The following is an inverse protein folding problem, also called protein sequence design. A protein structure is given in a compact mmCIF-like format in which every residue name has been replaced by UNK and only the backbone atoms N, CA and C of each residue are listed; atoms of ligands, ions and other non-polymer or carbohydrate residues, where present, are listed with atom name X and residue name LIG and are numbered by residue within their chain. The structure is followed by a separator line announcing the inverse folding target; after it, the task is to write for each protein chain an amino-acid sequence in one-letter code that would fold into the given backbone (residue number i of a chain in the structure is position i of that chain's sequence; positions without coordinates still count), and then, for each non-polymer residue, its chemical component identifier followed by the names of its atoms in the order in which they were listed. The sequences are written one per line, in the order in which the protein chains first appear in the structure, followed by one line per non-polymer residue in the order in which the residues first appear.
data_IF_815249243137
#
_entry.id   IF_815249243137
#
_cell.length_a   1.000
_cell.length_b   1.000
_cell.length_c   1.000
_cell.angle_alpha   90.00
_cell.angle_beta   90.00
_cell.angle_gamma   90.00
#
_symmetry.space_group_name_H-M   'P 1'
#
loop_
_entity.id
_entity.type
_entity.pdbx_description
1 polymer ?
#
# COMPACT_ATOMS: atom_id res chain seq x y z
N UNK A 1 -1.46 9.53 -6.49
CA UNK A 1 -1.81 7.76 -6.70
C UNK A 1 -2.60 7.80 -7.93
N UNK A 2 -3.33 6.77 -8.13
CA UNK A 2 -4.34 7.00 -9.32
C UNK A 2 -5.91 7.17 -8.49
N UNK A 3 -6.33 8.29 -8.56
CA UNK A 3 -7.43 8.95 -7.89
C UNK A 3 -8.72 7.49 -8.56
N UNK A 4 -8.63 7.28 -9.66
CA UNK A 4 -9.51 6.68 -10.31
C UNK A 4 -9.70 5.07 -10.16
N UNK A 5 -8.51 5.01 -9.53
CA UNK A 5 -8.61 3.26 -9.17
C UNK A 5 -8.76 2.98 -7.64
N UNK A 6 -8.67 4.23 -6.93
CA UNK A 6 -9.30 4.14 -5.11
C UNK A 6 -10.23 4.30 -5.37
N UNK A 7 -10.95 5.31 -6.11
CA UNK A 7 -12.80 5.43 -6.33
C UNK A 7 -12.97 3.88 -6.81
N UNK A 8 -12.55 3.07 -7.87
CA UNK A 8 -12.91 2.05 -7.78
C UNK A 8 -13.65 0.80 -6.34
N UNK A 9 -12.84 1.39 -5.34
CA UNK A 9 -13.24 0.50 -3.79
C UNK A 9 -14.67 1.01 -4.15
N UNK A 10 -15.30 2.29 -4.07
CA UNK A 10 -16.48 2.15 -3.99
C UNK A 10 -17.42 2.03 -4.61
N UNK A 11 -17.19 1.10 -5.86
CA UNK A 11 -18.18 0.07 -6.84
C UNK A 11 -17.88 -1.07 -6.35
N UNK A 12 -17.24 -1.78 -5.70
CA UNK A 12 -17.90 -2.76 -5.00
C UNK A 12 -18.65 -3.46 -4.52
N UNK A 13 -19.05 -4.25 -4.88
CA UNK A 13 -20.58 -4.69 -4.38
C UNK A 13 -20.80 -5.64 -3.19
N UNK A 14 -21.22 -5.22 -2.18
CA UNK A 14 -21.25 -5.58 -0.91
C UNK A 14 -22.34 -7.27 -1.11
N UNK A 15 -21.25 -7.92 -0.57
CA UNK A 15 -22.02 -9.89 -0.22
C UNK A 15 -21.89 -10.35 0.36
N UNK A 16 -22.28 -11.92 0.75
CA UNK A 16 -21.64 -12.57 1.89
C UNK A 16 -20.10 -12.55 2.02
N UNK A 17 -18.96 -12.30 1.36
CA UNK A 17 -17.74 -11.91 1.86
C UNK A 17 -17.66 -10.71 2.37
N UNK A 18 -18.11 -9.75 2.83
CA UNK A 18 -18.50 -8.90 3.89
C UNK A 18 -18.95 -9.22 5.10
N UNK A 19 -18.02 -8.91 6.20
CA UNK A 19 -18.47 -9.14 7.65
C UNK A 19 -18.87 -8.09 8.40
N UNK A 20 -19.65 -7.78 8.77
CA UNK A 20 -20.00 -7.15 10.14
C UNK A 20 -21.23 -5.73 9.33
N UNK A 21 -21.10 -5.77 8.46
CA UNK A 21 -22.10 -4.90 7.46
C UNK A 21 -23.52 -5.27 7.57
N UNK A 22 -24.87 -4.15 7.41
CA UNK A 22 -26.14 -4.42 7.36
C UNK A 22 -26.64 -6.13 6.88
N UNK A 23 -27.41 -6.75 6.87
CA UNK A 23 -27.70 -7.74 6.27
C UNK A 23 -28.55 -7.43 5.16
N UNK A 24 -29.33 -5.84 5.36
CA UNK A 24 -30.09 -5.50 3.95
C UNK A 24 -29.07 -4.58 2.89
N UNK A 25 -27.93 -4.66 3.14
CA UNK A 25 -27.05 -4.40 2.34
C UNK A 25 -26.34 -5.38 1.18
N UNK A 26 -26.86 -6.51 0.88
CA UNK A 26 -26.51 -7.05 0.08
C UNK A 26 -27.28 -6.28 -1.91
N UNK A 27 -26.00 -6.51 -2.48
CA UNK A 27 -26.52 -6.19 -3.54
C UNK A 27 -26.18 -4.50 -3.94
N UNK A 28 -26.17 -3.82 -2.60
CA UNK A 28 -24.97 -2.25 -2.82
C UNK A 28 -24.13 -2.29 -3.15
N UNK A 29 -23.49 -1.15 -3.88
CA UNK A 29 -21.98 -1.01 -3.64
C UNK A 29 -21.15 -0.51 -2.19
N UNK A 30 -19.90 -0.53 -1.86
CA UNK A 30 -19.67 0.13 -0.96
C UNK A 30 -20.10 1.95 -0.25
N UNK A 31 -20.08 2.31 -1.73
CA UNK A 31 -20.14 3.52 -2.31
C UNK A 31 -21.80 4.31 -1.85
N UNK A 32 -22.72 2.93 -2.07
CA UNK A 32 -24.15 3.64 -1.77
C UNK A 32 -24.14 3.19 -0.76
N UNK A 33 -24.02 2.49 0.29
CA UNK A 33 -24.03 1.81 1.60
C UNK A 33 -23.59 3.24 2.44
N UNK A 34 -22.22 3.35 1.85
CA UNK A 34 -21.38 4.57 2.77
C UNK A 34 -22.08 6.28 2.49
N UNK A 35 -23.10 6.48 1.37
CA UNK A 35 -23.59 7.69 1.00
C UNK A 35 -24.77 8.03 2.21
N UNK A 36 -25.79 6.44 2.82
CA UNK A 36 -26.84 6.29 3.56
C UNK A 36 -26.30 7.01 5.12
N UNK A 37 -24.97 7.33 5.40
CA UNK A 37 -24.35 7.73 6.56
C UNK A 37 -25.22 7.08 7.71
N UNK A 38 -25.32 5.41 7.63
CA UNK A 38 -26.00 4.66 9.17
C UNK A 38 -25.61 5.30 10.17
N UNK A 39 -26.03 4.85 11.29
CA UNK A 39 -25.36 5.06 12.46
C UNK A 39 -25.02 3.57 12.66
N UNK A 40 -23.50 3.57 13.21
CA UNK A 40 -23.09 2.15 14.07
C UNK A 40 -24.05 1.43 14.92
N UNK A 41 -24.41 1.85 15.49
CA UNK A 41 -25.20 1.09 16.79
C UNK A 41 -27.02 1.19 16.31
N UNK A 42 -27.44 1.65 15.23
CA UNK A 42 -28.80 1.53 14.90
C UNK A 42 -28.96 1.42 13.72
N UNK A 43 -27.95 1.36 12.83
CA UNK A 43 -27.78 1.13 11.33
C UNK A 43 -28.18 -0.03 11.24
N UNK A 44 -28.15 -1.33 11.55
CA UNK A 44 -28.26 -2.89 11.18
C UNK A 44 -26.72 -3.65 10.79
N UNK A 45 -25.69 -2.49 11.54
CA UNK A 45 -24.60 -3.38 11.49
C UNK A 45 -24.03 -4.61 12.57
N UNK A 46 -23.62 -5.61 11.52
CA UNK A 46 -23.46 -6.95 12.41
C UNK A 46 -22.03 -7.02 13.33
N UNK A 47 -22.23 -8.05 14.16
CA UNK A 47 -20.83 -8.08 15.44
C UNK A 47 -19.67 -8.87 14.58
N UNK A 48 -18.85 -9.05 15.05
CA UNK A 48 -18.21 -8.12 15.03
C UNK A 48 -17.75 -7.45 13.91
N UNK A 49 -17.76 -6.10 14.52
CA UNK A 49 -17.27 -5.09 13.52
C UNK A 49 -16.23 -4.10 13.62
N UNK A 50 -14.80 -3.41 12.61
CA UNK A 50 -14.04 -2.90 12.94
C UNK A 50 -14.46 -1.61 12.19
N UNK A 51 -14.21 -0.36 13.40
CA UNK A 51 -14.74 1.12 13.21
C UNK A 51 -13.49 1.73 13.12
N UNK A 52 -13.51 3.25 12.15
CA UNK A 52 -12.12 3.90 12.13
C UNK A 52 -12.99 5.46 12.67
N UNK A 53 -12.71 6.23 13.49
CA UNK A 53 -12.80 7.54 13.65
C UNK A 53 -12.35 8.20 12.49
N UNK A 54 -13.50 8.67 11.75
CA UNK A 54 -12.51 9.57 10.73
C UNK A 54 -11.62 10.88 10.90
N UNK A 55 -12.31 11.50 12.14
CA UNK A 55 -11.99 12.79 12.82
C UNK A 55 -10.66 12.46 13.13
N UNK A 56 -10.38 11.19 13.88
CA UNK A 56 -9.43 10.60 14.40
C UNK A 56 -8.35 10.53 13.15
N UNK A 57 -8.48 9.93 12.23
CA UNK A 57 -7.61 9.21 11.14
C UNK A 57 -7.15 10.68 10.42
N UNK A 58 -7.87 11.83 10.37
CA UNK A 58 -7.81 13.08 9.53
C UNK A 58 -6.66 13.98 10.80
N UNK A 59 -7.00 13.85 11.82
CA UNK A 59 -6.02 14.56 13.26
C UNK A 59 -4.48 13.81 13.12
N UNK A 60 -4.31 12.25 12.81
CA UNK A 60 -3.44 11.50 13.38
C UNK A 60 -2.34 12.01 11.57
N UNK A 61 -3.26 12.28 10.35
CA UNK A 61 -2.72 12.15 9.53
C UNK A 61 -1.61 13.87 9.19
N UNK A 62 -2.66 14.91 9.88
CA UNK A 62 -2.02 16.03 9.58
C UNK A 62 -0.79 16.33 11.16
N UNK A 63 -0.81 15.54 12.04
CA UNK A 63 0.05 15.09 12.86
C UNK A 63 1.62 14.57 12.91
N UNK A 64 1.43 13.98 11.78
CA UNK A 64 2.54 13.39 11.09
C UNK A 64 3.16 13.91 9.79
N UNK A 65 2.15 14.61 9.12
CA UNK A 65 2.85 15.80 8.11
C UNK A 65 3.47 16.59 8.92
N UNK A 66 2.86 17.36 9.92
CA UNK A 66 3.41 18.45 10.81
C UNK A 66 5.03 17.80 11.34
N UNK A 67 4.63 17.14 11.78
CA UNK A 67 6.01 16.35 12.45
C UNK A 67 7.53 16.44 11.25
N UNK A 68 6.76 15.45 10.30
CA UNK A 68 7.99 15.50 9.45
C UNK A 68 8.21 16.24 8.50
N UNK A 69 7.35 17.05 8.42
CA UNK A 69 8.02 18.95 7.73
C UNK A 69 8.73 19.35 8.44
N UNK A 70 7.96 19.72 9.77
CA UNK A 70 9.45 20.28 10.82
C UNK A 70 10.91 19.82 11.16
N UNK A 71 10.84 18.37 10.86
CA UNK A 71 11.91 17.76 10.78
C UNK A 71 12.73 17.09 9.82
N UNK A 72 12.31 17.77 8.42
CA UNK A 72 12.88 17.65 6.78
C UNK A 72 12.97 16.41 6.78
N UNK A 73 11.89 15.04 7.33
CA UNK A 73 11.98 13.57 7.21
C UNK A 73 11.32 13.28 6.08
N UNK A 74 11.99 12.75 4.89
CA UNK A 74 11.38 11.42 3.95
C UNK A 74 10.61 10.43 4.37
N UNK A 75 9.05 10.50 4.87
CA UNK A 75 8.68 9.83 5.54
C UNK A 75 7.70 8.67 5.10
N UNK A 76 7.99 7.21 5.08
CA UNK A 76 7.29 6.41 4.39
C UNK A 76 6.42 5.15 5.25
N UNK A 77 5.03 5.45 5.52
CA UNK A 77 4.91 4.75 6.74
C UNK A 77 4.16 2.86 5.87
N UNK A 78 4.37 2.15 6.95
CA UNK A 78 4.27 0.86 6.34
C UNK A 78 2.84 -0.01 5.99
N UNK A 79 2.70 -0.03 5.07
CA UNK A 79 1.45 -0.61 4.14
C UNK A 79 0.86 -2.34 4.92
N UNK A 80 2.03 -2.42 5.21
CA UNK A 80 1.56 -4.26 5.74
C UNK A 80 0.65 -4.44 6.57
N UNK A 81 0.20 -3.66 7.34
CA UNK A 81 -0.39 -3.61 8.73
C UNK A 81 -2.27 -3.51 8.18
N UNK A 82 -2.16 -2.75 7.49
CA UNK A 82 -3.96 -2.24 6.99
C UNK A 82 -4.14 -2.67 5.71
N UNK A 83 -3.51 -2.70 4.75
CA UNK A 83 -3.51 -3.20 3.19
C UNK A 83 -4.63 -2.38 2.66
N UNK A 84 -4.60 -0.75 2.91
CA UNK A 84 -5.89 -0.80 2.40
C UNK A 84 -5.58 0.96 2.06
N UNK A 85 -5.65 0.51 0.17
CA UNK A 85 -5.03 1.51 -0.35
C UNK A 85 -5.20 3.42 -0.46
N UNK A 86 -6.94 2.80 0.02
CA UNK A 86 -7.63 4.31 0.11
C UNK A 86 -6.87 5.17 1.50
N UNK A 87 -5.92 4.33 2.64
CA UNK A 87 -5.31 5.12 3.99
C UNK A 87 -3.56 5.35 3.36
N UNK A 88 -3.39 4.35 2.12
CA UNK A 88 -2.27 5.03 1.45
C UNK A 88 -2.12 6.34 0.73
N UNK A 89 -3.35 6.13 -0.08
CA UNK A 89 -3.73 7.60 -0.75
C UNK A 89 -3.53 8.26 0.54
N UNK A 90 -4.44 8.67 1.75
CA UNK A 90 -4.99 9.38 2.33
C UNK A 90 -3.59 9.83 2.83
N UNK A 91 -2.25 8.83 2.99
CA UNK A 91 -0.98 8.98 3.80
C UNK A 91 -0.39 10.16 3.11
N UNK A 92 -0.10 9.48 1.39
CA UNK A 92 0.21 10.56 0.57
C UNK A 92 -0.25 11.63 0.16
N UNK A 93 -1.56 12.29 0.79
CA UNK A 93 -2.02 13.50 -0.03
C UNK A 93 -1.29 14.29 1.17
N UNK A 94 -1.03 13.35 2.22
CA UNK A 94 -0.48 14.37 3.89
C UNK A 94 1.16 14.39 4.20
N UNK A 95 1.73 14.53 2.78
CA UNK A 95 3.03 14.43 2.24
C UNK A 95 4.33 13.14 2.69
N UNK A 96 3.81 12.04 2.62
CA UNK A 96 4.25 10.95 2.63
C UNK A 96 5.48 10.82 1.41
N UNK A 97 6.42 10.54 1.39
CA UNK A 97 7.02 10.14 0.38
C UNK A 97 7.22 9.00 -0.73
N UNK A 98 6.50 7.95 0.05
CA UNK A 98 5.69 6.48 -0.56
C UNK A 98 5.58 5.56 -0.16
N UNK A 99 4.85 4.56 0.08
CA UNK A 99 4.55 3.11 1.15
C UNK A 99 5.73 2.09 1.57
N UNK A 100 5.79 1.66 2.89
CA UNK A 100 6.60 0.92 3.27
C UNK A 100 5.44 -0.69 2.83
N UNK A 101 6.07 -1.34 2.37
CA UNK A 101 5.85 -3.16 1.98
C UNK A 101 6.32 -3.98 2.44
N UNK A 102 6.31 -4.94 2.59
CA UNK A 102 7.48 -6.48 3.33
C UNK A 102 7.22 -7.50 1.90
N UNK A 103 6.59 -7.54 1.09
CA UNK A 103 6.58 -8.51 0.47
C UNK A 103 5.89 -8.84 -1.27
N UNK A 104 6.29 -9.51 -2.14
CA UNK A 104 6.08 -8.82 -3.72
C UNK A 104 4.15 -8.90 -4.04
N UNK A 105 3.29 -9.55 -3.00
CA UNK A 105 1.83 -9.73 -3.27
C UNK A 105 1.69 -8.16 -2.77
N UNK A 106 2.24 -7.48 -1.71
CA UNK A 106 1.67 -6.39 -1.28
C UNK A 106 2.16 -5.22 -2.47
N UNK A 107 3.48 -5.26 -2.90
CA UNK A 107 3.50 -4.10 -4.09
C UNK A 107 2.89 -4.14 -5.58
N UNK A 108 2.60 -5.58 -5.94
CA UNK A 108 1.81 -5.68 -6.94
C UNK A 108 -0.15 -4.87 -6.49
N UNK A 109 -0.59 -4.89 -5.13
CA UNK A 109 -2.11 -4.17 -4.90
C UNK A 109 -1.39 -2.99 -4.77
N UNK A 110 -0.16 -2.13 -4.36
CA UNK A 110 0.10 -0.89 -4.34
C UNK A 110 -0.11 -0.44 -5.66
N UNK A 111 0.82 -1.27 -6.52
CA UNK A 111 1.07 -0.60 -8.12
C UNK A 111 -0.17 -0.90 -8.43
N UNK A 112 -1.31 -1.35 -8.72
CA UNK A 112 -2.49 -1.20 -8.59
C UNK A 112 -3.49 -0.30 -8.37
N UNK A 113 -3.29 0.53 -7.32
CA UNK A 113 -3.69 1.24 -7.14
C UNK A 113 -2.50 2.59 -7.35
N UNK A 114 -2.13 2.59 -8.04
CA UNK A 114 -0.89 3.74 -8.43
C UNK A 114 0.01 4.39 -7.40
N UNK A 115 0.20 3.79 -6.33
CA UNK A 115 1.74 3.92 -5.75
C UNK A 115 2.84 4.20 -6.47
N UNK A 116 3.46 5.24 -6.41
CA UNK A 116 4.45 5.39 -7.46
C UNK A 116 5.65 5.03 -6.77
N UNK A 117 5.91 5.43 -5.11
CA UNK A 117 7.07 5.28 -4.65
C UNK A 117 6.82 4.22 -3.25
N UNK A 118 7.47 2.89 -3.05
CA UNK A 118 7.46 1.97 -2.55
C UNK A 118 8.84 1.24 -1.95
N UNK A 119 9.00 1.46 -0.90
CA UNK A 119 10.08 0.73 0.08
C UNK A 119 9.39 -0.87 0.45
N UNK A 120 10.09 -1.63 -0.17
CA UNK A 120 9.68 -3.40 -0.23
C UNK A 120 10.96 -2.92 1.06
N UNK A 121 10.51 -2.90 2.61
CA UNK A 121 11.37 -3.63 3.56
C UNK A 121 11.78 -4.99 3.83
N UNK A 122 12.21 -5.74 2.78
CA UNK A 122 12.61 -7.42 2.86
C UNK A 122 13.70 -7.62 1.51
N UNK A 123 14.06 -8.58 1.39
CA UNK A 123 14.87 -8.57 0.74
C UNK A 123 14.26 -9.47 -0.58
N UNK A 124 14.69 -9.34 -1.92
CA UNK A 124 13.94 -9.16 -3.28
C UNK A 124 14.46 -10.58 -3.77
N UNK A 125 14.39 -11.97 -3.54
CA UNK A 125 15.01 -12.90 -4.72
C UNK A 125 14.36 -13.90 -5.38
N UNK A 126 13.14 -13.75 -5.45
CA UNK A 126 12.46 -14.23 -5.73
C UNK A 126 12.15 -14.07 -7.57
N UNK A 127 12.64 -14.69 -8.65
CA UNK A 127 12.84 -14.64 -10.13
C UNK A 127 11.43 -14.06 -10.60
N UNK A 128 10.50 -14.54 -10.34
CA UNK A 128 9.15 -14.14 -11.20
C UNK A 128 8.62 -12.43 -10.40
N UNK A 129 9.47 -12.44 -8.96
CA UNK A 129 8.80 -11.26 -8.36
C UNK A 129 9.49 -9.98 -9.32
N UNK A 130 11.01 -10.31 -9.36
CA UNK A 130 12.22 -9.67 -9.77
C UNK A 130 11.70 -9.05 -11.37
N UNK A 131 11.30 -10.33 -11.88
CA UNK A 131 10.98 -10.25 -13.85
C UNK A 131 9.77 -9.41 -13.85
N UNK A 132 8.62 -9.38 -13.28
CA UNK A 132 7.76 -8.35 -13.08
C UNK A 132 8.29 -6.96 -12.45
N UNK A 133 8.84 -6.67 -11.56
CA UNK A 133 9.24 -5.86 -10.75
C UNK A 133 10.04 -5.12 -12.26
N UNK A 134 11.13 -5.18 -12.80
CA UNK A 134 11.35 -4.92 -13.79
C UNK A 134 10.93 -4.30 -15.47
N UNK A 135 9.55 -5.41 -15.23
CA UNK A 135 8.73 -4.66 -16.20
C UNK A 135 7.84 -3.53 -15.82
N UNK A 136 7.85 -3.36 -14.55
CA UNK A 136 6.46 -2.46 -14.31
C UNK A 136 7.75 -1.05 -13.97
N UNK A 137 9.06 -0.80 -13.76
CA UNK A 137 9.94 0.00 -14.04
C UNK A 137 10.20 0.34 -15.28
N UNK A 138 10.42 -0.60 -16.70
CA UNK A 138 10.09 -0.06 -17.85
C UNK A 138 9.10 0.39 -18.48
N UNK A 139 8.05 -0.02 -18.24
CA UNK A 139 6.61 0.55 -18.40
C UNK A 139 6.61 2.10 -17.42
N UNK A 140 7.08 2.20 -16.31
CA UNK A 140 6.42 3.51 -15.68
C UNK A 140 7.82 4.05 -15.45
N UNK A 141 8.66 5.41 -15.83
CA UNK A 141 9.43 5.92 -15.92
C UNK A 141 9.32 7.15 -14.15
N UNK A 142 7.98 7.09 -13.82
CA UNK A 142 7.72 7.59 -12.71
C UNK A 142 7.60 6.80 -11.53
N UNK A 143 7.90 5.31 -11.70
CA UNK A 143 7.77 4.50 -10.83
C UNK A 143 9.18 3.79 -10.11
N UNK A 144 9.36 3.80 -8.91
CA UNK A 144 10.35 3.43 -7.78
C UNK A 144 10.09 2.61 -7.41
N UNK A 145 10.89 1.77 -6.84
CA UNK A 145 10.94 0.80 -5.77
C UNK A 145 12.81 0.46 -5.15
N UNK A 146 12.66 0.30 -3.87
CA UNK A 146 14.17 0.22 -3.32
C UNK A 146 13.44 -0.93 -2.44
N UNK A 147 14.42 -2.04 -2.42
CA UNK A 147 14.56 -3.44 -1.14
C UNK A 147 16.06 -3.31 -0.82
N UNK A 148 15.65 -4.09 0.55
CA UNK A 148 16.70 -4.48 1.01
C UNK A 148 17.81 -5.24 0.23
N UNK A 149 18.95 -5.33 0.69
CA UNK A 149 19.64 -6.41 0.32
C UNK A 149 20.82 -6.74 1.39
N UNK A 150 21.21 -7.81 1.61
CA UNK A 150 21.97 -7.98 3.44
C UNK A 150 22.92 -9.14 2.94
N UNK A 151 22.97 -9.77 1.24
CA UNK A 151 24.21 -10.79 0.94
C UNK A 151 24.43 -10.41 -0.26
N UNK A 152 25.45 -10.60 -0.47
CA UNK A 152 26.30 -10.92 -2.04
C UNK A 152 25.63 -11.81 -2.98
N UNK A 153 24.80 -12.61 -2.31
CA UNK A 153 24.01 -14.34 -3.09
C UNK A 153 22.98 -13.56 -3.21
N UNK A 154 22.39 -12.61 -2.48
CA UNK A 154 21.03 -12.35 -2.48
C UNK A 154 21.18 -11.38 -4.09
N UNK A 155 22.06 -10.37 -3.93
CA UNK A 155 22.33 -9.58 -4.80
C UNK A 155 22.82 -10.17 -6.56
N UNK A 156 23.58 -11.35 -6.33
CA UNK A 156 23.28 -12.19 -7.49
C UNK A 156 22.25 -13.13 -8.38
N UNK A 157 21.46 -13.43 -7.26
CA UNK A 157 20.52 -13.73 -7.76
C UNK A 157 19.21 -13.14 -8.31
N UNK A 158 19.49 -11.46 -7.70
CA UNK A 158 18.97 -10.26 -8.06
C UNK A 158 19.44 -10.04 -10.05
N UNK A 159 20.68 -9.85 -9.85
CA UNK A 159 20.65 -9.65 -11.35
C UNK A 159 20.73 -10.50 -12.11
N UNK A 160 20.44 -11.82 -12.41
CA UNK A 160 20.46 -13.36 -13.01
C UNK A 160 19.35 -12.98 -13.10
N UNK A 161 17.70 -12.53 -12.56
CA UNK A 161 16.60 -12.28 -12.53
C UNK A 161 15.92 -11.22 -13.53
N UNK A 162 17.22 -10.17 -13.05
CA UNK A 162 16.84 -8.74 -13.56
C UNK A 162 17.32 -8.93 -15.30
N UNK A 163 18.66 -9.31 -15.44
CA UNK A 163 19.14 -9.28 -16.53
C UNK A 163 18.38 -10.15 -17.37
N UNK A 164 17.46 -11.31 -17.45
CA UNK A 164 16.80 -11.78 -18.20
C UNK A 164 15.40 -10.84 -18.65
N UNK A 165 15.32 -9.55 -18.12
CA UNK A 165 14.47 -8.75 -18.63
C UNK A 165 15.02 -7.47 -19.21
N UNK A 166 16.25 -6.85 -18.72
CA UNK A 166 17.05 -5.70 -18.80
C UNK A 166 16.26 -4.26 -18.86
N UNK A 167 16.99 -3.36 -18.58
CA UNK A 167 16.09 -1.92 -18.70
C UNK A 167 16.63 -1.24 -17.29
N UNK A 168 15.83 -0.82 -16.53
CA UNK A 168 16.58 0.24 -15.31
C UNK A 168 16.65 -0.80 -14.00
N UNK A 169 17.65 -0.30 -13.18
CA UNK A 169 17.87 -1.57 -12.19
C UNK A 169 16.87 -1.44 -11.23
N UNK A 170 16.83 -2.23 -9.88
CA UNK A 170 16.24 -2.17 -8.99
C UNK A 170 16.94 -1.47 -8.15
N UNK A 171 16.80 -0.31 -7.29
CA UNK A 171 17.70 0.39 -6.37
C UNK A 171 17.50 -0.44 -5.18
N UNK A 172 18.79 -0.48 -4.24
CA UNK A 172 18.96 -0.96 -3.15
C UNK A 172 19.46 -0.31 -1.86
N UNK A 173 19.16 -0.24 -0.73
CA UNK A 173 19.79 -0.51 0.68
C UNK A 173 20.48 -1.54 0.96
N UNK A 174 21.35 -1.68 1.78
CA UNK A 174 22.37 -2.29 2.24
C UNK A 174 21.60 -2.49 3.81
N UNK A 175 20.76 -3.41 4.00
CA UNK A 175 20.40 -4.00 5.59
C UNK A 175 21.70 -4.31 6.21
N UNK A 176 21.67 -3.03 7.51
CA UNK A 176 22.69 -3.41 8.90
C UNK A 176 21.69 -4.06 10.05
N UNK A 177 22.40 -4.65 10.08
CA UNK A 177 21.82 -5.49 11.31
C UNK A 177 22.33 -5.13 12.77
N UNK A 178 21.44 -4.79 13.81
CA UNK A 178 22.49 -4.48 14.86
C UNK A 178 22.13 -5.51 16.11
N UNK A 179 22.60 -6.57 16.50
CA UNK A 179 22.81 -7.54 17.34
C UNK A 179 23.04 -8.50 16.57
N UNK A 180 23.26 -9.42 17.31
CA UNK A 180 23.89 -10.68 17.11
C UNK A 180 22.34 -11.71 16.57
#
# INVERSE_FOLDING_TARGET
MSADAVNRLAGERIDHRFKGLPTDADGLTVGELAAQRRNLFTGGFTTPVLTLSAERLRHNLRLMEAYTERHGLAFAPHGKTTMAPRLFQDQLDHGAWGITLAVPHQVRVARAFGVRRIFLANELVDPAALRWIASELNADPAFRIICYADSVRGVELMSAALGEVGGRPVDVVVELAAGD
#
